data_IF_117131128312
#
_entry.id   IF_117131128312
#
_cell.length_a   1.000
_cell.length_b   1.000
_cell.length_c   1.000
_cell.angle_alpha   90.00
_cell.angle_beta   90.00
_cell.angle_gamma   90.00
#
_symmetry.space_group_name_H-M   'P 1'
#
loop_
_entity.id
_entity.type
_entity.pdbx_description
1 polymer ?
#
# COMPACT_ATOMS: atom_id res chain seq x y z
N UNK A 1 -4.55 -11.04 22.49
CA UNK A 1 -3.53 -10.87 20.97
C UNK A 1 -4.68 -9.63 20.46
N UNK A 2 -4.33 -8.36 21.57
CA UNK A 2 -5.13 -7.83 21.29
C UNK A 2 -4.83 -6.11 21.37
N UNK A 3 -3.39 -5.81 21.74
CA UNK A 3 -2.86 -4.73 21.26
C UNK A 3 -2.88 -4.29 20.54
N UNK A 4 -1.44 -5.13 19.59
CA UNK A 4 -1.22 -5.27 18.39
C UNK A 4 -1.98 -4.50 17.36
N UNK A 5 -3.45 -5.23 17.38
CA UNK A 5 -4.37 -4.34 16.49
C UNK A 5 -4.76 -2.80 16.80
N UNK A 6 -4.69 -2.28 18.19
CA UNK A 6 -5.37 -1.61 18.46
C UNK A 6 -4.13 -0.70 18.29
N UNK A 7 -3.33 -0.65 18.10
CA UNK A 7 -2.00 -0.09 18.15
C UNK A 7 -1.77 0.47 16.45
N UNK A 8 -1.81 -0.35 15.83
CA UNK A 8 -2.04 0.13 14.23
C UNK A 8 -3.12 0.33 13.96
N UNK A 9 -4.44 0.14 14.43
CA UNK A 9 -5.77 1.02 14.38
C UNK A 9 -5.48 2.50 14.03
N UNK A 10 -4.54 3.18 15.70
CA UNK A 10 -4.40 4.27 15.86
C UNK A 10 -3.41 4.88 15.42
N UNK A 11 -1.92 4.33 14.98
CA UNK A 11 -1.54 4.85 13.64
C UNK A 11 -2.20 4.98 12.39
N UNK A 12 -2.74 4.19 11.78
CA UNK A 12 -3.70 4.47 10.68
C UNK A 12 -4.50 5.71 11.05
N UNK A 13 -5.53 5.80 12.05
CA UNK A 13 -5.83 7.19 12.00
C UNK A 13 -5.15 8.67 12.06
N UNK A 14 -4.00 8.30 12.12
CA UNK A 14 -3.16 9.71 12.51
C UNK A 14 -2.48 10.14 11.57
N UNK A 15 -2.08 9.21 10.53
CA UNK A 15 -1.52 9.84 9.55
C UNK A 15 -2.00 10.46 8.09
N UNK A 16 -1.47 11.04 7.53
CA UNK A 16 -2.29 12.05 6.00
C UNK A 16 -2.01 11.00 5.13
N UNK A 17 -1.37 9.93 5.10
CA UNK A 17 -1.92 9.00 4.07
C UNK A 17 -3.61 8.59 3.35
N UNK A 18 -3.71 8.11 2.37
CA UNK A 18 -5.01 7.55 1.85
C UNK A 18 -4.53 5.91 2.15
N UNK A 19 -5.88 5.81 2.30
CA UNK A 19 -5.91 4.54 3.33
C UNK A 19 -6.85 2.97 1.96
N UNK A 20 -6.54 1.91 2.14
CA UNK A 20 -6.69 1.09 1.49
C UNK A 20 -6.28 -0.44 1.52
N UNK A 21 -6.02 -1.12 0.38
CA UNK A 21 -5.16 -2.10 0.76
C UNK A 21 -4.82 -2.97 -0.79
N UNK A 22 -3.92 -4.06 -0.30
CA UNK A 22 -2.90 -4.67 -1.63
C UNK A 22 -3.90 -5.18 -1.96
N UNK A 23 -4.70 -5.56 -3.39
CA UNK A 23 -5.42 -6.06 -3.84
C UNK A 23 -5.06 -7.21 -4.78
N UNK A 24 -3.72 -7.20 -5.54
CA UNK A 24 -3.78 -8.13 -6.09
C UNK A 24 -1.68 -8.14 -6.04
N UNK A 25 -1.22 -8.86 -6.42
CA UNK A 25 0.47 -8.63 -6.21
C UNK A 25 0.67 -9.31 -7.92
N UNK A 26 1.26 -8.71 -8.91
CA UNK A 26 1.38 -10.12 -10.26
C UNK A 26 3.67 -9.58 -9.83
N UNK A 27 3.88 -10.00 -9.42
CA UNK A 27 5.44 -10.53 -8.93
C UNK A 27 6.26 -10.39 -10.28
N UNK A 28 5.71 -11.76 -11.34
CA UNK A 28 6.34 -11.53 -12.39
C UNK A 28 6.31 -10.35 -13.58
N UNK A 29 5.42 -9.46 -13.16
CA UNK A 29 5.55 -8.33 -14.12
C UNK A 29 6.04 -6.93 -13.39
N UNK A 30 6.66 -7.04 -12.16
CA UNK A 30 6.77 -6.01 -11.09
C UNK A 30 5.91 -5.03 -10.85
N UNK A 31 4.56 -5.71 -10.68
CA UNK A 31 3.42 -4.84 -10.22
C UNK A 31 2.54 -5.36 -9.43
N UNK A 32 1.33 -4.45 -8.87
CA UNK A 32 0.74 -4.64 -7.53
C UNK A 32 -0.56 -3.73 -7.87
N UNK A 33 -2.13 -3.88 -7.29
CA UNK A 33 -2.79 -2.88 -7.34
C UNK A 33 -3.22 -2.84 -6.18
N UNK A 34 -3.17 -1.44 -5.77
CA UNK A 34 -4.13 -1.12 -4.31
C UNK A 34 -5.47 -0.81 -4.67
N UNK A 35 -6.58 -0.96 -4.15
CA UNK A 35 -8.27 -1.22 -3.33
C UNK A 35 -8.07 -0.05 -2.59
N UNK A 36 -8.93 1.23 -3.39
CA UNK A 36 -8.96 2.53 -2.11
C UNK A 36 -10.28 1.96 -1.50
N UNK A 37 -11.02 2.63 -0.52
CA UNK A 37 -11.63 3.05 0.17
C UNK A 37 -12.86 2.65 -0.78
N UNK A 38 -13.28 3.71 -1.71
CA UNK A 38 -14.16 3.77 -2.71
C UNK A 38 -14.15 2.62 -3.74
N UNK A 39 -13.73 1.25 -3.51
CA UNK A 39 -13.27 0.40 -4.58
C UNK A 39 -12.39 0.42 -5.55
N UNK A 40 -11.88 1.14 -6.14
CA UNK A 40 -10.88 1.62 -7.16
C UNK A 40 -9.90 0.96 -6.95
N UNK A 41 -9.26 0.13 -8.02
CA UNK A 41 -8.23 -0.26 -7.76
C UNK A 41 -7.01 0.34 -8.80
N UNK A 42 -6.00 0.59 -7.83
CA UNK A 42 -4.92 1.65 -8.55
C UNK A 42 -3.31 0.96 -8.65
N UNK A 43 -2.80 0.92 -9.92
CA UNK A 43 -1.46 0.06 -10.01
C UNK A 43 -0.01 0.56 -9.08
N UNK A 44 0.38 -0.03 -8.71
CA UNK A 44 1.68 0.36 -8.93
C UNK A 44 2.80 -0.33 -9.58
N UNK A 45 4.20 0.51 -9.48
CA UNK A 45 5.17 -0.42 -9.70
C UNK A 45 6.04 -1.17 -8.92
N UNK A 46 6.74 -2.30 -8.82
CA UNK A 46 7.59 -2.46 -7.68
C UNK A 46 9.12 -1.80 -7.82
N UNK A 47 9.43 -1.58 -8.89
CA UNK A 47 10.80 -0.84 -8.99
C UNK A 47 10.66 0.48 -8.66
N UNK A 48 9.56 1.38 -8.93
CA UNK A 48 9.52 2.79 -8.73
C UNK A 48 8.27 3.14 -7.34
N UNK A 49 7.89 2.26 -6.52
CA UNK A 49 6.84 2.47 -5.02
C UNK A 49 7.95 2.56 -3.63
N UNK A 50 7.95 3.72 -3.26
CA UNK A 50 8.29 4.30 -2.17
C UNK A 50 7.86 3.47 -0.54
N UNK A 51 8.80 2.43 -0.44
CA UNK A 51 8.32 1.25 0.61
C UNK A 51 8.53 1.96 1.99
N UNK A 52 7.38 2.18 3.00
CA UNK A 52 7.73 2.92 4.18
C UNK A 52 6.87 2.26 5.54
N UNK A 53 7.71 1.77 6.67
CA UNK A 53 7.62 0.91 8.08
C UNK A 53 8.16 -0.56 7.92
N UNK A 54 7.32 -1.32 8.50
CA UNK A 54 8.09 -2.76 8.67
C UNK A 54 8.80 -3.41 7.26
N UNK A 55 7.87 -3.42 6.09
CA UNK A 55 8.26 -4.10 4.98
C UNK A 55 9.48 -3.49 4.18
N UNK A 56 10.24 -3.90 3.31
CA UNK A 56 11.36 -3.42 2.69
C UNK A 56 11.76 -3.86 1.18
N UNK A 57 10.57 -4.58 1.36
CA UNK A 57 10.71 -5.07 -0.69
C UNK A 57 9.27 -5.22 -0.55
N UNK A 58 8.64 -4.79 -1.74
CA UNK A 58 7.51 -5.21 -2.88
C UNK A 58 7.31 -6.88 -2.25
N UNK A 59 7.99 -7.58 -2.37
CA UNK A 59 7.64 -8.67 -2.69
C UNK A 59 7.53 -9.51 -0.91
N UNK A 60 7.76 -8.83 0.16
CA UNK A 60 6.93 -9.16 1.48
C UNK A 60 5.38 -8.41 1.57
N UNK A 61 5.06 -7.74 0.55
CA UNK A 61 3.32 -7.30 0.78
C UNK A 61 2.65 -9.09 0.43
N UNK A 62 1.60 -8.77 1.24
CA UNK A 62 0.54 -9.75 0.79
C UNK A 62 -0.90 -9.18 0.03
N UNK A 63 -1.27 -9.67 -0.51
CA UNK A 63 -2.63 -9.40 -0.89
C UNK A 63 -3.46 -9.31 0.81
N UNK A 64 -4.68 -8.45 0.07
CA UNK A 64 -5.07 -8.35 1.57
C UNK A 64 -4.80 -7.21 2.67
N UNK A 65 -3.59 -7.01 2.59
CA UNK A 65 -2.72 -6.10 3.44
C UNK A 65 -3.03 -5.01 3.49
N UNK A 66 -3.79 -4.58 4.40
CA UNK A 66 -3.78 -3.08 4.80
C UNK A 66 -2.85 -2.00 4.83
N UNK A 67 -2.75 -0.84 4.10
CA UNK A 67 -1.93 -0.07 3.66
C UNK A 67 -2.03 1.41 3.78
N UNK A 68 -1.13 2.25 3.86
CA UNK A 68 -1.30 4.13 3.87
C UNK A 68 -0.21 3.72 2.35
N UNK A 69 -1.24 4.52 1.27
CA UNK A 69 -0.29 5.29 0.49
C UNK A 69 -0.72 6.56 -0.17
N UNK A 70 0.36 6.89 -1.38
CA UNK A 70 0.13 8.21 -2.19
C UNK A 70 0.09 7.84 -3.50
N UNK A 71 -0.49 8.85 -4.14
CA UNK A 71 -0.87 9.04 -5.29
C UNK A 71 0.08 9.86 -6.53
N UNK A 72 0.47 9.74 -7.37
CA UNK A 72 1.40 10.33 -8.82
C UNK A 72 1.04 10.35 -9.85
N UNK A 73 0.96 11.70 -10.98
CA UNK A 73 0.80 11.51 -12.21
C UNK A 73 2.36 11.01 -12.72
N UNK A 74 2.02 10.01 -13.27
CA UNK A 74 3.21 9.72 -14.37
C UNK A 74 3.19 9.69 -15.42
N UNK A 75 3.73 9.06 -16.59
CA UNK A 75 3.65 9.09 -17.95
C UNK A 75 2.61 7.91 -18.69
N UNK A 76 2.64 7.23 -17.59
CA UNK A 76 1.46 5.52 -17.36
C UNK A 76 0.66 6.04 -16.69
N UNK A 77 -0.05 7.47 -16.50
CA UNK A 77 -1.31 7.95 -15.46
C UNK A 77 -1.26 8.09 -14.01
N UNK A 78 -2.48 7.73 -13.43
CA UNK A 78 -2.59 7.61 -11.81
C UNK A 78 -1.80 6.07 -10.97
N UNK A 79 -1.01 6.39 -10.56
CA UNK A 79 -0.16 5.37 -10.11
C UNK A 79 -0.20 5.47 -8.51
N UNK A 80 0.30 4.91 -7.70
CA UNK A 80 0.72 4.48 -6.12
C UNK A 80 2.10 4.82 -6.32
N UNK A 81 2.65 5.82 -5.97
CA UNK A 81 3.90 5.88 -5.68
C UNK A 81 4.81 5.59 -4.51
N UNK A 82 3.79 5.92 -2.82
CA UNK A 82 4.27 5.28 -1.86
C UNK A 82 3.59 4.34 -1.33
N UNK A 83 3.79 3.11 -0.43
CA UNK A 83 2.82 2.41 0.29
C UNK A 83 3.95 2.61 1.67
N UNK A 84 2.79 2.95 2.55
CA UNK A 84 3.26 2.63 3.99
C UNK A 84 2.55 1.11 4.46
N UNK A 85 3.07 0.75 5.44
CA UNK A 85 2.94 -1.24 6.20
C UNK A 85 3.12 -0.76 7.34
N UNK A 86 1.77 -0.84 8.30
CA UNK A 86 1.73 -0.66 9.50
C UNK A 86 1.93 -2.02 10.37
N UNK A 87 2.51 -2.26 11.74
CA UNK A 87 2.82 -3.30 12.14
C UNK A 87 1.45 -4.12 12.82
#
# INVERSE_FOLDING_TARGET
>A
MSQTEEDSKAERSKDLFYHGSISKLFPSNNMGLVRTESGREVPFSFQFVELLGEVKSPSELQEGQEVGYDLGWTSKGLRVTKIKTYP
#
